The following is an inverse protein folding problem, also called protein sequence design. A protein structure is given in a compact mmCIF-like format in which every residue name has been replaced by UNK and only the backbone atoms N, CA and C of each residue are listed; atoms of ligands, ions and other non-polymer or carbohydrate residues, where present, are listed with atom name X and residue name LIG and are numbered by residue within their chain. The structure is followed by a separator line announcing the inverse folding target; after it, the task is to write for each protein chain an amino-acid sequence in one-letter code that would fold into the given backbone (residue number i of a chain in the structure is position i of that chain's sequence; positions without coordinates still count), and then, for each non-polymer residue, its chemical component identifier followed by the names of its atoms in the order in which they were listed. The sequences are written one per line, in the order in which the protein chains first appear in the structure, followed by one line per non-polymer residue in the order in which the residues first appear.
data_IF_203649575601
#
_entry.id   IF_203649575601
#
_cell.length_a   1.000
_cell.length_b   1.000
_cell.length_c   1.000
_cell.angle_alpha   90.00
_cell.angle_beta   90.00
_cell.angle_gamma   90.00
#
_symmetry.space_group_name_H-M   'P 1'
#
loop_
_entity.id
_entity.type
_entity.pdbx_description
1 polymer ?
#
# COMPACT_ATOMS: atom_id res chain seq x y z
N UNK A 1 -33.56 33.95 17.03
CA UNK A 1 -33.43 33.01 15.55
C UNK A 1 -32.00 32.76 15.08
N UNK A 2 -32.12 31.93 14.21
CA UNK A 2 -30.45 31.63 13.23
C UNK A 2 -31.17 31.52 11.85
N UNK A 3 -30.78 32.21 10.86
CA UNK A 3 -31.01 31.61 9.00
C UNK A 3 -29.98 31.58 8.57
N UNK A 4 -29.40 31.00 7.37
CA UNK A 4 -30.46 29.38 7.35
C UNK A 4 -30.07 28.79 8.54
N UNK A 5 -30.73 27.09 8.56
CA UNK A 5 -30.72 26.63 9.26
C UNK A 5 -29.48 25.68 9.28
N UNK A 6 -29.20 25.76 10.82
CA UNK A 6 -27.89 24.97 11.00
C UNK A 6 -27.20 23.78 10.16
N UNK A 7 -25.95 23.19 10.29
CA UNK A 7 -25.90 21.66 9.74
C UNK A 7 -26.59 20.62 10.37
N UNK A 8 -26.77 19.94 10.05
CA UNK A 8 -27.57 18.34 11.04
C UNK A 8 -26.61 18.28 12.11
N UNK A 9 -27.19 18.07 13.17
CA UNK A 9 -26.80 17.67 14.55
C UNK A 9 -26.13 18.74 15.54
N UNK A 10 -26.74 19.95 14.78
CA UNK A 10 -26.55 21.24 15.78
C UNK A 10 -27.63 21.78 15.91
N UNK A 11 -27.50 22.67 16.87
CA UNK A 11 -29.10 23.07 17.59
C UNK A 11 -28.76 24.22 17.96
N UNK A 12 -29.75 25.38 17.98
CA UNK A 12 -29.78 26.96 18.51
C UNK A 12 -30.87 26.54 19.28
N UNK A 13 -29.95 27.42 20.71
CA UNK A 13 -30.82 27.83 22.38
C UNK A 13 -31.53 28.98 22.04
N UNK A 14 -32.85 29.16 21.86
CA UNK A 14 -32.87 30.52 21.88
C UNK A 14 -33.11 31.22 23.11
N UNK A 15 -33.17 30.91 24.25
CA UNK A 15 -33.02 30.98 25.84
C UNK A 15 -31.29 31.91 25.64
N UNK A 16 -30.42 31.72 25.18
CA UNK A 16 -29.06 32.49 25.32
C UNK A 16 -27.83 32.54 23.91
N UNK A 17 -29.06 32.05 23.08
CA UNK A 17 -27.93 31.95 21.89
C UNK A 17 -26.95 31.13 21.61
N UNK A 18 -26.65 30.46 22.53
CA UNK A 18 -25.45 28.89 22.28
C UNK A 18 -25.89 28.31 21.03
N UNK A 19 -24.84 27.72 20.52
CA UNK A 19 -25.07 26.37 19.47
C UNK A 19 -24.19 25.56 20.27
N UNK A 20 -25.33 24.20 20.10
CA UNK A 20 -25.06 22.94 20.83
C UNK A 20 -24.92 21.88 20.29
N UNK A 21 -24.92 20.61 20.25
CA UNK A 21 -24.33 19.62 19.61
C UNK A 21 -23.19 18.96 18.80
N UNK A 22 -23.10 17.85 18.54
CA UNK A 22 -22.46 16.96 16.94
C UNK A 22 -22.61 16.95 15.55
N UNK A 23 -22.34 17.73 15.07
CA UNK A 23 -22.50 17.62 13.50
C UNK A 23 -22.28 16.11 12.95
N UNK A 24 -23.67 15.94 12.25
CA UNK A 24 -23.61 14.81 11.22
C UNK A 24 -22.93 14.16 10.13
N UNK A 25 -23.08 15.42 9.61
CA UNK A 25 -22.39 15.99 8.19
C UNK A 25 -21.41 16.38 7.61
N UNK A 26 -20.87 16.64 6.29
CA UNK A 26 -19.80 17.30 6.17
C UNK A 26 -20.87 18.63 5.69
N UNK A 27 -20.43 20.10 6.10
CA UNK A 27 -20.88 21.31 5.40
C UNK A 27 -20.18 22.59 4.91
N UNK A 28 -20.13 22.27 3.70
CA UNK A 28 -19.56 23.51 3.38
C UNK A 28 -19.49 24.87 4.08
N UNK A 29 -18.69 25.74 3.96
CA UNK A 29 -18.58 27.08 4.60
C UNK A 29 -20.07 28.00 4.04
N UNK A 30 -20.78 28.53 5.52
CA UNK A 30 -21.54 28.93 5.08
C UNK A 30 -22.05 30.06 5.89
N UNK A 31 -22.51 30.82 6.00
CA UNK A 31 -22.93 32.60 6.67
C UNK A 31 -24.34 31.99 7.40
N UNK A 32 -24.40 32.20 8.75
CA UNK A 32 -25.91 32.42 9.39
C UNK A 32 -25.89 33.54 9.79
N UNK A 33 -26.93 34.15 10.04
CA UNK A 33 -27.50 35.58 10.45
C UNK A 33 -28.56 34.94 12.02
N UNK A 34 -27.99 35.19 13.13
CA UNK A 34 -28.36 35.29 14.23
C UNK A 34 -29.07 36.48 14.69
N UNK A 35 -30.41 36.33 15.13
CA UNK A 35 -31.39 37.76 15.74
C UNK A 35 -31.53 37.64 17.08
N UNK A 36 -31.05 38.56 17.50
CA UNK A 36 -31.57 38.80 19.09
C UNK A 36 -32.21 39.69 18.96
N UNK A 37 -33.80 39.92 19.90
CA UNK A 37 -34.69 40.47 19.75
C UNK A 37 -35.49 40.66 21.18
N UNK A 38 -35.88 41.99 21.77
CA UNK A 38 -36.00 42.50 22.94
C UNK A 38 -37.26 43.31 22.69
N UNK A 39 -37.75 43.72 24.33
CA UNK A 39 -38.84 44.78 23.88
C UNK A 39 -38.44 46.11 23.01
N UNK A 40 -37.65 46.21 23.49
CA UNK A 40 -36.62 47.65 22.85
C UNK A 40 -36.45 47.37 20.81
N UNK A 41 -36.33 46.18 20.34
CA UNK A 41 -35.69 46.63 18.99
C UNK A 41 -35.06 44.92 19.03
N UNK A 42 -34.57 44.69 17.64
CA UNK A 42 -33.48 43.43 17.43
C UNK A 42 -32.73 43.57 16.95
N UNK A 43 -31.65 43.02 17.03
CA UNK A 43 -30.07 43.37 16.61
C UNK A 43 -29.51 42.40 15.51
N UNK A 44 -29.27 41.79 14.22
CA UNK A 44 -28.40 41.04 13.83
C UNK A 44 -27.58 40.99 13.44
N UNK A 45 -26.33 39.88 13.82
CA UNK A 45 -24.83 39.39 13.36
C UNK A 45 -24.79 38.21 12.49
N UNK A 46 -24.03 38.11 11.79
CA UNK A 46 -23.03 36.81 11.30
C UNK A 46 -22.63 35.96 11.98
N UNK A 47 -22.47 34.51 11.72
CA UNK A 47 -21.23 33.53 11.68
C UNK A 47 -21.14 33.14 10.77
N UNK A 48 -19.79 32.32 10.75
CA UNK A 48 -19.61 31.45 9.34
C UNK A 48 -19.35 29.94 10.15
N UNK A 49 -20.19 29.16 9.45
CA UNK A 49 -20.23 27.71 10.10
C UNK A 49 -19.29 27.03 8.85
N UNK A 50 -18.71 25.85 9.32
CA UNK A 50 -18.50 25.10 8.26
C UNK A 50 -18.17 23.70 9.35
N UNK A 51 -18.28 22.47 8.63
CA UNK A 51 -18.36 21.05 9.27
C UNK A 51 -17.13 20.25 8.33
N UNK A 52 -16.08 19.82 8.79
CA UNK A 52 -15.01 19.37 7.86
C UNK A 52 -14.64 18.20 8.98
N UNK A 53 -14.10 17.05 7.82
CA UNK A 53 -13.47 15.66 8.75
C UNK A 53 -12.44 16.30 9.52
N UNK A 54 -11.87 15.23 10.83
CA UNK A 54 -10.66 14.91 11.00
C UNK A 54 -9.65 14.38 10.43
N UNK A 55 -8.36 15.21 9.73
CA UNK A 55 -7.55 14.60 9.39
C UNK A 55 -7.48 13.06 10.11
N UNK A 56 -7.06 12.17 8.94
CA UNK A 56 -6.10 11.31 9.26
C UNK A 56 -4.66 11.20 10.61
N UNK A 57 -4.83 10.45 11.03
CA UNK A 57 -3.74 10.76 12.23
C UNK A 57 -2.75 9.02 12.89
N UNK A 58 -1.71 9.27 12.56
CA UNK A 58 -1.11 7.99 13.26
C UNK A 58 -1.05 7.02 12.20
N UNK A 59 -0.50 6.89 11.51
CA UNK A 59 -1.04 5.86 10.06
C UNK A 59 0.67 5.47 10.31
N UNK A 60 0.02 4.00 10.45
CA UNK A 60 1.42 2.96 10.53
C UNK A 60 0.73 1.57 9.82
N UNK A 61 2.46 0.79 9.50
CA UNK A 61 2.56 -0.07 8.69
C UNK A 61 2.82 -1.51 9.49
N UNK A 62 2.80 -2.54 10.25
CA UNK A 62 3.67 -3.34 10.95
C UNK A 62 3.42 -4.79 10.19
N UNK A 63 4.47 -5.23 9.58
CA UNK A 63 6.19 -4.22 9.83
C UNK A 63 5.95 -3.49 8.88
N UNK A 64 7.04 -2.16 9.44
CA UNK A 64 7.47 -1.24 8.03
C UNK A 64 8.09 -1.89 7.29
N UNK A 65 9.42 -2.72 7.70
CA UNK A 65 10.46 -3.28 6.94
C UNK A 65 9.60 -4.63 6.35
N UNK A 66 9.86 -4.44 5.13
CA UNK A 66 9.26 -5.88 4.19
C UNK A 66 10.20 -6.21 3.65
N UNK A 67 10.58 -7.75 4.06
CA UNK A 67 11.84 -8.72 3.40
C UNK A 67 10.87 -10.04 2.68
N UNK A 68 10.37 -9.95 1.37
CA UNK A 68 9.60 -10.54 0.44
C UNK A 68 10.64 -11.28 -0.25
N UNK A 69 10.21 -12.40 -0.56
CA UNK A 69 10.84 -13.22 -1.73
C UNK A 69 10.19 -13.04 -2.85
N UNK A 70 10.93 -13.36 -4.45
CA UNK A 70 10.66 -13.46 -5.81
C UNK A 70 9.44 -14.55 -5.66
N UNK A 71 8.41 -14.26 -6.78
CA UNK A 71 7.47 -15.19 -6.75
C UNK A 71 6.61 -15.68 -5.39
N UNK A 72 6.52 -15.38 -4.43
CA UNK A 72 5.91 -15.90 -2.99
C UNK A 72 5.32 -14.81 -2.63
N UNK A 73 3.55 -15.30 -2.39
CA UNK A 73 2.74 -14.42 -2.31
C UNK A 73 3.03 -13.62 -0.73
N UNK A 74 2.83 -12.27 -1.30
CA UNK A 74 2.81 -11.94 0.77
C UNK A 74 1.53 -11.71 1.20
N UNK A 75 1.79 -11.46 3.06
CA UNK A 75 0.46 -11.67 3.74
C UNK A 75 -0.21 -10.26 3.01
N UNK A 76 -0.93 -9.85 3.02
CA UNK A 76 -1.65 -9.00 3.39
C UNK A 76 -1.14 -7.96 4.20
N UNK A 77 -1.02 -6.58 4.15
CA UNK A 77 -0.68 -5.57 5.09
C UNK A 77 -1.18 -4.23 5.22
N UNK A 78 -1.77 -4.51 6.19
CA UNK A 78 -3.13 -3.50 6.55
C UNK A 78 -2.68 -2.30 7.23
N UNK A 79 -3.06 -1.13 7.34
CA UNK A 79 -2.74 0.01 7.66
C UNK A 79 -3.41 -0.22 8.89
N UNK A 80 -2.87 0.79 9.86
CA UNK A 80 -3.50 1.06 11.20
C UNK A 80 -3.63 2.95 11.40
N UNK A 81 -4.37 3.76 12.34
CA UNK A 81 -3.95 4.83 12.50
C UNK A 81 -5.01 4.65 13.65
N UNK A 82 -4.75 6.49 14.31
CA UNK A 82 -5.93 6.54 15.03
C UNK A 82 -7.38 7.13 14.94
N UNK A 83 -7.20 8.70 14.36
CA UNK A 83 -8.04 9.64 14.01
C UNK A 83 -8.20 9.84 12.81
N UNK A 84 -9.49 10.32 12.39
CA UNK A 84 -10.12 10.74 10.95
C UNK A 84 -9.91 9.42 10.31
N UNK A 85 -10.87 9.07 9.87
CA UNK A 85 -10.98 7.89 8.75
C UNK A 85 -10.26 8.22 7.57
N UNK A 86 -9.49 7.33 7.04
CA UNK A 86 -8.77 7.58 5.39
C UNK A 86 -10.07 7.25 4.35
N UNK A 87 -9.94 7.85 3.40
CA UNK A 87 -10.75 8.06 2.13
C UNK A 87 -10.21 7.17 0.72
N UNK A 88 -8.70 8.13 0.81
CA UNK A 88 -7.89 7.61 -0.38
C UNK A 88 -6.38 7.63 -0.01
N UNK A 89 -5.70 6.65 -0.38
CA UNK A 89 -4.62 5.98 -0.60
C UNK A 89 -3.28 6.52 -1.21
N UNK A 90 -2.40 6.85 -1.51
CA UNK A 90 -1.34 7.23 -2.50
C UNK A 90 0.00 6.47 -2.11
N UNK A 91 0.78 6.09 -3.23
CA UNK A 91 2.06 5.80 -3.09
C UNK A 91 3.15 6.35 -3.70
N UNK A 92 4.65 6.59 -3.15
CA UNK A 92 5.29 6.96 -3.87
C UNK A 92 6.86 6.28 -3.55
N UNK A 93 7.79 6.02 -4.58
CA UNK A 93 7.06 6.01 -5.48
C UNK A 93 6.20 4.56 -6.04
N UNK A 94 5.98 4.26 -7.00
CA UNK A 94 5.19 3.12 -7.40
C UNK A 94 5.77 1.66 -6.98
N UNK A 95 5.05 1.29 -6.41
CA UNK A 95 5.22 -0.14 -5.73
C UNK A 95 5.73 -1.38 -6.88
N UNK A 96 6.93 -2.21 -6.57
CA UNK A 96 7.35 -3.08 -7.22
C UNK A 96 6.76 -4.27 -8.11
N UNK A 97 6.80 -4.45 -9.51
CA UNK A 97 6.02 -5.10 -10.19
C UNK A 97 5.38 -6.63 -9.37
N UNK A 98 4.15 -6.30 -9.46
CA UNK A 98 3.46 -7.77 -9.00
C UNK A 98 2.74 -7.25 -7.55
N UNK A 99 3.41 -6.33 -6.82
CA UNK A 99 2.21 -5.27 -5.62
C UNK A 99 1.49 -4.61 -5.46
N UNK A 100 0.39 -4.65 -5.11
CA UNK A 100 -0.60 -3.31 -5.33
C UNK A 100 -0.79 -2.81 -4.36
N UNK A 101 -1.22 -1.79 -4.49
CA UNK A 101 -1.92 -0.81 -2.77
C UNK A 101 -3.34 -0.58 -3.40
N UNK A 102 -3.82 -1.18 -2.80
CA UNK A 102 -5.54 -1.00 -2.63
C UNK A 102 -5.83 0.52 -1.94
N UNK A 103 -5.89 1.31 -3.06
CA UNK A 103 -6.10 3.01 -2.42
C UNK A 103 -7.78 3.46 -2.32
N UNK A 104 -8.19 2.56 -1.88
CA UNK A 104 -9.45 2.59 -0.91
C UNK A 104 -9.29 2.53 0.55
N UNK A 105 -9.09 1.23 0.79
CA UNK A 105 -8.41 0.62 2.42
C UNK A 105 -6.85 1.05 2.70
N UNK A 106 -5.97 1.12 2.06
CA UNK A 106 -4.49 1.39 1.89
C UNK A 106 -3.54 -0.30 2.09
N UNK A 107 -4.55 -0.66 1.70
CA UNK A 107 -3.83 -2.77 1.66
C UNK A 107 -2.59 -3.33 0.85
N UNK A 108 -2.07 -3.23 1.18
CA UNK A 108 -0.55 -3.84 0.51
C UNK A 108 -0.69 -5.33 0.39
N UNK A 109 -0.60 -5.88 -1.23
CA UNK A 109 -0.73 -7.27 -1.36
C UNK A 109 -0.27 -7.81 -2.34
N UNK A 110 0.29 -8.97 -3.18
CA UNK A 110 0.51 -9.45 -4.10
C UNK A 110 1.67 -10.14 -3.97
N UNK A 111 2.56 -10.81 -4.92
CA UNK A 111 3.46 -11.52 -5.45
C UNK A 111 4.47 -10.59 -6.36
N UNK A 112 5.83 -10.22 -5.51
CA UNK A 112 6.67 -9.73 -6.20
C UNK A 112 7.29 -10.74 -7.38
N UNK A 113 7.62 -10.14 -8.60
CA UNK A 113 8.39 -10.92 -9.75
C UNK A 113 10.12 -10.47 -9.89
N UNK A 114 10.61 -9.41 -9.30
CA UNK A 114 11.38 -9.08 -9.65
C UNK A 114 12.55 -8.75 -8.54
N UNK A 115 14.08 -9.52 -8.04
CA UNK A 115 14.37 -9.09 -7.13
C UNK A 115 14.73 -7.46 -6.79
N UNK A 116 14.56 -6.84 -5.43
CA UNK A 116 15.20 -5.36 -5.62
C UNK A 116 15.76 -4.93 -4.23
N UNK A 117 16.64 -4.25 -4.35
CA UNK A 117 17.68 -3.68 -2.99
C UNK A 117 16.59 -2.88 -2.28
N UNK A 118 16.84 -2.58 -1.01
CA UNK A 118 15.92 -2.13 0.00
C UNK A 118 15.89 -0.26 -0.58
N UNK A 119 14.32 -0.26 -0.67
CA UNK A 119 13.62 0.71 -1.40
C UNK A 119 12.81 1.36 -0.53
N UNK A 120 12.32 2.72 0.26
CA UNK A 120 11.61 3.09 0.52
C UNK A 120 10.36 4.06 0.09
N UNK A 121 9.41 3.86 0.41
CA UNK A 121 8.05 4.29 0.11
C UNK A 121 7.12 4.72 0.90
N UNK A 122 7.14 5.94 0.08
CA UNK A 122 6.04 7.38 0.86
C UNK A 122 4.58 6.52 0.69
N UNK A 123 3.68 6.86 1.84
CA UNK A 123 2.29 6.51 1.49
C UNK A 123 1.31 7.66 2.64
N UNK A 124 0.56 8.18 1.62
CA UNK A 124 -0.30 9.24 2.12
C UNK A 124 -1.71 8.52 2.28
N UNK A 125 -2.17 9.43 3.43
CA UNK A 125 -3.24 8.89 3.52
C UNK A 125 -4.41 9.82 3.67
N UNK A 126 -5.61 9.92 3.11
CA UNK A 126 -6.29 11.51 2.91
C UNK A 126 -7.83 10.94 3.35
N UNK A 127 -8.54 12.32 3.97
CA UNK A 127 -9.95 12.45 3.54
C UNK A 127 -9.99 13.93 3.32
N UNK A 128 -11.15 14.41 3.29
CA UNK A 128 -11.74 16.07 3.42
C UNK A 128 -11.00 16.62 4.74
N UNK A 129 -10.95 16.35 5.43
CA UNK A 129 -10.19 17.28 6.40
C UNK A 129 -8.62 17.35 6.26
N UNK A 130 -8.29 16.79 5.56
CA UNK A 130 -6.65 16.76 4.90
C UNK A 130 -6.10 15.29 5.00
N UNK A 131 -4.54 15.30 5.01
CA UNK A 131 -3.58 14.08 5.28
C UNK A 131 -2.59 13.93 6.05
N UNK A 132 -2.16 12.02 6.15
CA UNK A 132 -1.03 12.02 6.90
C UNK A 132 -0.45 11.37 5.76
N UNK A 133 1.43 10.96 6.37
CA UNK A 133 1.81 10.14 5.95
C UNK A 133 2.85 9.25 6.48
N UNK A 134 3.28 8.31 6.05
CA UNK A 134 4.10 7.32 6.56
C UNK A 134 5.22 6.91 5.63
N UNK A 135 6.15 5.97 6.14
CA UNK A 135 7.03 5.30 4.75
C UNK A 135 7.27 3.96 5.63
N UNK A 136 7.48 3.12 4.34
CA UNK A 136 7.58 1.66 4.29
C UNK A 136 9.02 1.00 3.91
N UNK A 137 9.78 0.57 4.33
CA UNK A 137 10.86 -0.31 3.47
C UNK A 137 10.60 -1.51 2.35
N UNK A 138 10.80 -1.84 1.61
CA UNK A 138 10.85 -2.88 0.69
C UNK A 138 11.88 -3.73 0.26
N UNK A 139 12.45 -4.92 0.79
CA UNK A 139 13.35 -5.48 -0.18
C UNK A 139 13.23 -6.60 -0.50
N UNK A 140 13.12 -7.45 -1.91
CA UNK A 140 12.99 -8.73 -2.36
C UNK A 140 14.12 -9.20 -2.84
N UNK A 141 14.03 -10.14 -2.16
CA UNK A 141 15.60 -11.20 -2.45
C UNK A 141 14.88 -12.64 -3.31
N UNK A 142 15.85 -12.98 -3.84
CA UNK A 142 15.36 -14.78 -4.20
C UNK A 142 15.83 -16.08 -3.23
N UNK A 143 15.09 -16.69 -3.61
CA UNK A 143 15.93 -17.83 -2.59
C UNK A 143 16.94 -18.58 -3.43
N UNK A 144 18.28 -19.32 -2.70
CA UNK A 144 19.06 -19.96 -3.56
C UNK A 144 18.92 -20.91 -3.91
N UNK A 145 19.00 -21.75 -5.33
CA UNK A 145 18.40 -22.88 -5.89
C UNK A 145 18.49 -23.79 -4.31
N UNK A 146 17.88 -24.72 -4.10
CA UNK A 146 17.49 -26.28 -3.06
C UNK A 146 18.03 -27.60 -4.10
N UNK A 147 17.83 -27.76 -4.52
CA UNK A 147 18.20 -29.28 -5.39
C UNK A 147 18.28 -28.83 -6.52
N UNK A 148 19.46 -29.74 -7.22
CA UNK A 148 19.37 -29.67 -8.72
C UNK A 148 19.92 -31.07 -8.71
N UNK A 149 18.96 -31.64 -10.18
CA UNK A 149 19.70 -33.13 -10.34
C UNK A 149 18.87 -33.17 -12.05
N UNK A 150 19.93 -34.25 -12.11
CA UNK A 150 19.37 -34.95 -13.80
C UNK A 150 18.82 -35.69 -13.14
N UNK A 151 18.30 -36.69 -14.64
CA UNK A 151 17.46 -37.60 -14.37
C UNK A 151 18.01 -39.19 -14.32
N UNK A 152 19.12 -38.89 -14.48
CA UNK A 152 20.06 -40.16 -14.44
C UNK A 152 21.74 -39.56 -13.73
N UNK A 153 22.38 -40.17 -12.78
CA UNK A 153 23.43 -40.28 -12.07
C UNK A 153 25.11 -40.47 -13.17
N UNK A 154 24.13 -41.35 -13.99
CA UNK A 154 25.52 -41.27 -14.93
C UNK A 154 25.08 -41.21 -16.94
N UNK A 155 25.48 -40.57 -17.44
CA UNK A 155 25.56 -41.28 -18.74
C UNK A 155 26.08 -41.64 -19.27
N UNK A 156 26.32 -42.59 -20.19
CA UNK A 156 27.08 -42.83 -21.52
C UNK A 156 26.90 -42.59 -22.99
N UNK A 157 27.51 -41.62 -22.90
CA UNK A 157 27.83 -41.32 -24.67
C UNK A 157 28.16 -41.76 -25.48
N UNK A 158 27.79 -41.52 -26.76
CA UNK A 158 28.19 -42.24 -28.20
C UNK A 158 28.64 -40.67 -28.82
N UNK A 159 30.15 -40.71 -29.42
CA UNK A 159 30.98 -40.03 -30.22
C UNK A 159 30.37 -39.89 -31.74
N UNK A 160 29.67 -38.73 -32.14
CA UNK A 160 29.16 -38.11 -32.90
C UNK A 160 27.40 -38.23 -32.85
N UNK A 161 26.61 -38.27 -32.04
CA UNK A 161 25.43 -38.18 -31.17
C UNK A 161 25.11 -37.11 -31.03
N UNK A 162 24.07 -36.68 -31.52
CA UNK A 162 23.66 -35.47 -30.72
C UNK A 162 23.04 -35.57 -29.35
N UNK A 163 22.85 -35.09 -27.91
CA UNK A 163 22.20 -35.56 -26.94
C UNK A 163 22.00 -33.87 -26.12
N UNK A 164 20.76 -34.16 -25.65
CA UNK A 164 20.02 -33.03 -24.76
C UNK A 164 19.88 -34.00 -23.26
N UNK A 165 20.54 -33.69 -22.13
CA UNK A 165 20.50 -34.03 -20.67
C UNK A 165 19.91 -32.71 -20.27
N UNK A 166 18.32 -32.85 -19.77
CA UNK A 166 17.74 -31.99 -19.21
C UNK A 166 17.69 -32.14 -17.82
N UNK A 167 18.41 -30.77 -17.05
CA UNK A 167 18.12 -30.79 -15.13
C UNK A 167 16.86 -30.37 -14.66
N UNK A 168 17.03 -30.65 -13.82
CA UNK A 168 15.59 -30.32 -12.88
C UNK A 168 15.85 -29.47 -11.64
N UNK A 169 15.24 -28.76 -11.82
CA UNK A 169 15.02 -28.04 -10.28
C UNK A 169 14.28 -27.47 -9.73
N UNK A 170 13.90 -27.15 -8.37
CA UNK A 170 12.61 -27.09 -7.78
C UNK A 170 12.30 -25.30 -7.26
N UNK A 171 13.49 -24.77 -8.25
CA UNK A 171 13.60 -23.14 -7.70
C UNK A 171 13.01 -22.42 -9.86
N UNK A 172 12.77 -21.61 -9.95
CA UNK A 172 12.79 -21.05 -10.90
C UNK A 172 13.67 -20.34 -11.85
N UNK A 173 14.68 -19.73 -10.75
CA UNK A 173 15.75 -18.66 -10.99
C UNK A 173 17.12 -19.13 -10.39
N UNK A 174 17.93 -19.54 -11.39
CA UNK A 174 19.24 -19.65 -11.79
C UNK A 174 20.18 -19.10 -12.45
N UNK A 175 21.01 -18.13 -12.03
CA UNK A 175 21.05 -16.95 -12.60
C UNK A 175 22.59 -17.33 -13.40
N UNK A 176 23.02 -18.48 -13.25
CA UNK A 176 24.52 -18.96 -13.59
C UNK A 176 24.38 -20.15 -13.07
N UNK A 177 25.06 -21.01 -14.45
CA UNK A 177 26.06 -22.63 -14.21
C UNK A 177 26.94 -22.57 -14.18
N UNK A 178 28.06 -23.26 -13.41
CA UNK A 178 28.76 -23.61 -13.73
C UNK A 178 29.40 -25.42 -13.26
N UNK A 179 29.64 -26.33 -13.84
CA UNK A 179 30.57 -27.31 -14.03
C UNK A 179 32.07 -27.33 -13.59
N UNK A 180 32.26 -28.30 -12.24
CA UNK A 180 33.52 -28.59 -12.37
C UNK A 180 33.71 -30.05 -12.38
N UNK A 181 34.84 -31.05 -12.95
CA UNK A 181 35.36 -30.42 -14.07
C UNK A 181 34.94 -29.70 -15.26
N UNK A 182 35.71 -29.22 -15.78
CA UNK A 182 35.04 -28.75 -17.33
C UNK A 182 34.18 -30.21 -18.27
N UNK A 183 33.15 -30.17 -18.57
CA UNK A 183 32.96 -30.68 -19.59
C UNK A 183 33.40 -31.69 -20.97
N UNK A 184 33.48 -32.69 -21.20
CA UNK A 184 34.54 -33.38 -22.75
C UNK A 184 33.76 -32.42 -23.72
N UNK A 185 34.84 -32.74 -24.29
CA UNK A 185 35.02 -31.53 -25.48
C UNK A 185 33.74 -31.76 -26.70
N UNK A 186 33.09 -30.43 -27.05
CA UNK A 186 31.56 -31.22 -27.91
C UNK A 186 30.03 -30.86 -26.97
N UNK A 187 30.61 -30.79 -25.55
CA UNK A 187 29.25 -30.87 -24.60
C UNK A 187 29.69 -28.85 -23.46
N UNK A 188 28.21 -28.10 -24.06
CA UNK A 188 28.32 -27.36 -23.35
C UNK A 188 27.20 -27.44 -22.51
N UNK A 189 27.07 -26.26 -21.04
CA UNK A 189 26.13 -26.57 -20.09
C UNK A 189 25.53 -25.20 -20.81
N UNK A 190 24.37 -24.69 -20.83
CA UNK A 190 23.23 -24.16 -21.43
C UNK A 190 22.78 -22.78 -20.04
N UNK A 191 22.43 -21.79 -20.30
CA UNK A 191 21.92 -20.84 -19.40
C UNK A 191 20.32 -21.31 -18.73
N UNK A 192 19.89 -22.35 -19.14
CA UNK A 192 19.09 -23.00 -18.41
C UNK A 192 19.11 -24.57 -17.52
N UNK A 193 20.67 -24.77 -17.72
CA UNK A 193 21.15 -25.64 -17.02
C UNK A 193 21.24 -27.06 -17.57
N UNK A 194 20.73 -27.11 -18.80
CA UNK A 194 20.86 -28.31 -19.95
C UNK A 194 22.28 -28.61 -20.56
N UNK A 195 22.86 -29.59 -20.56
CA UNK A 195 23.98 -30.31 -21.33
C UNK A 195 23.47 -30.62 -22.42
#
# INVERSE_FOLDING_TARGET
TIEPPLPDGLSFSQNDGSIIGIPSELHAIREHYVTATNTGGSITTTILISVQDISPTNIRYEPYLLNLIVNEEMSVLSPSWSDGTPESWEIYPNLPQGLTLDRQNGEISGNPIYVQESTNYQIWANNTGGYTETQISITISSLPPDEIYWSESEYVLSSNTSVLIPVTNNRPYIDTWEVSPSLPSGLVILDNGTI
#
